data_IF_115476626232
#
_entry.id   IF_115476626232
#
_cell.length_a   1.000
_cell.length_b   1.000
_cell.length_c   1.000
_cell.angle_alpha   90.00
_cell.angle_beta   90.00
_cell.angle_gamma   90.00
#
_symmetry.space_group_name_H-M   'P 1'
#
loop_
_entity.id
_entity.type
_entity.pdbx_description
1 polymer ?
#
# COMPACT_ATOMS: atom_id res chain seq x y z
N UNK A 1 -23.87 -25.55 19.14
CA UNK A 1 -23.28 -24.54 19.32
C UNK A 1 -22.49 -23.93 18.64
N UNK A 2 -22.44 -22.69 17.72
CA UNK A 2 -21.40 -22.62 17.08
C UNK A 2 -20.83 -21.31 17.52
N UNK A 3 -19.32 -21.32 16.92
CA UNK A 3 -18.46 -20.18 17.48
C UNK A 3 -18.29 -19.37 16.79
N UNK A 4 -18.43 -17.62 17.59
CA UNK A 4 -18.30 -16.64 17.02
C UNK A 4 -16.72 -16.54 17.27
N UNK A 5 -16.50 -16.83 16.01
CA UNK A 5 -15.34 -16.33 15.37
C UNK A 5 -14.82 -14.77 15.02
N UNK A 6 -14.41 -14.51 16.00
CA UNK A 6 -14.76 -12.94 16.93
C UNK A 6 -13.81 -12.22 15.22
N UNK A 7 -14.75 -11.48 14.23
CA UNK A 7 -14.59 -10.41 14.05
C UNK A 7 -13.80 -9.15 13.98
N UNK A 8 -12.47 -8.89 14.32
CA UNK A 8 -12.16 -7.44 15.08
C UNK A 8 -12.86 -6.69 14.11
N UNK A 9 -13.69 -5.69 14.86
CA UNK A 9 -13.70 -4.46 14.24
C UNK A 9 -13.32 -3.72 13.40
N UNK A 10 -12.86 -3.12 12.66
CA UNK A 10 -11.92 -2.53 11.62
C UNK A 10 -12.71 -1.20 12.29
N UNK A 11 -11.48 0.05 12.62
CA UNK A 11 -11.81 1.07 13.18
C UNK A 11 -12.49 2.31 11.84
N UNK A 12 -13.17 3.16 11.95
CA UNK A 12 -13.48 4.00 11.06
C UNK A 12 -12.30 4.59 11.17
N UNK A 13 -12.26 5.05 9.88
CA UNK A 13 -11.43 6.41 9.42
C UNK A 13 -12.09 7.38 10.42
N UNK A 14 -11.30 8.50 11.60
CA UNK A 14 -12.00 9.66 12.26
C UNK A 14 -11.39 10.67 11.53
N UNK A 15 -11.70 11.57 10.84
CA UNK A 15 -11.01 13.44 11.04
C UNK A 15 -10.35 13.55 12.15
N UNK A 16 -9.37 13.50 11.88
CA UNK A 16 -7.99 14.17 12.68
C UNK A 16 -6.74 13.14 12.15
N UNK A 17 -6.57 12.44 11.54
CA UNK A 17 -5.41 11.92 10.80
C UNK A 17 -5.95 10.23 11.64
N UNK A 18 -4.91 9.14 10.63
CA UNK A 18 -5.12 7.38 10.80
C UNK A 18 -3.91 7.45 11.16
N UNK A 19 -3.62 6.48 12.72
CA UNK A 19 -2.41 5.76 12.55
C UNK A 19 -2.49 4.43 12.10
N UNK A 20 -1.75 4.31 11.26
CA UNK A 20 -1.37 2.44 10.73
C UNK A 20 -1.23 1.62 11.48
N UNK A 21 -0.64 1.95 12.76
CA UNK A 21 -0.58 1.13 13.82
C UNK A 21 -2.02 0.19 14.37
N UNK A 22 -3.47 1.04 14.26
CA UNK A 22 -5.10 0.70 14.50
C UNK A 22 -5.26 -0.09 13.54
N UNK A 23 -4.25 -0.52 12.89
CA UNK A 23 -4.96 -1.69 11.77
C UNK A 23 -4.08 -2.59 11.64
N UNK A 24 -3.32 -2.84 12.68
CA UNK A 24 -2.05 -4.05 12.61
C UNK A 24 -2.77 -5.72 12.62
N UNK A 25 -3.96 -5.29 13.07
CA UNK A 25 -4.87 -6.95 12.77
C UNK A 25 -5.46 -7.30 11.43
N UNK A 26 -5.48 -6.06 10.60
CA UNK A 26 -5.99 -5.97 9.48
C UNK A 26 -5.00 -6.35 8.16
N UNK A 27 -3.83 -5.74 8.54
CA UNK A 27 -2.24 -5.80 7.97
C UNK A 27 -2.04 -7.37 8.27
N UNK A 28 -1.92 -8.06 9.06
CA UNK A 28 -1.47 -9.51 9.38
C UNK A 28 -2.56 -10.06 8.61
N UNK A 29 -3.63 -10.22 8.59
CA UNK A 29 -4.87 -10.86 7.82
C UNK A 29 -5.11 -10.97 6.44
N UNK A 30 -4.39 -9.31 6.13
CA UNK A 30 -4.86 -9.02 4.74
C UNK A 30 -2.93 -9.64 3.86
N UNK A 31 -2.28 -9.51 4.91
CA UNK A 31 -0.76 -10.10 4.28
C UNK A 31 -0.63 -11.44 3.75
N UNK A 32 -1.35 -11.96 4.88
CA UNK A 32 -1.24 -13.57 5.25
C UNK A 32 -1.88 -14.21 3.45
N UNK A 33 -3.21 -13.50 3.57
CA UNK A 33 -4.00 -13.60 2.08
C UNK A 33 -3.68 -14.00 0.99
N UNK A 34 -2.71 -12.75 1.13
CA UNK A 34 -2.31 -12.24 -0.56
C UNK A 34 -0.43 -12.94 -0.64
N UNK A 35 -0.08 -13.67 0.55
CA UNK A 35 1.12 -14.25 0.73
C UNK A 35 2.56 -13.02 0.77
N UNK A 36 1.92 -12.07 1.52
CA UNK A 36 3.08 -11.28 1.73
C UNK A 36 3.69 -10.65 2.86
N UNK A 37 4.66 -9.86 2.80
CA UNK A 37 4.82 -10.05 4.33
C UNK A 37 4.01 -8.87 5.16
N UNK A 38 4.27 -9.01 6.11
CA UNK A 38 3.25 -8.18 7.11
C UNK A 38 3.63 -6.68 7.51
N UNK A 39 5.06 -7.01 7.80
CA UNK A 39 6.00 -5.91 7.88
C UNK A 39 6.22 -5.10 6.68
N UNK A 40 5.92 -5.63 5.55
CA UNK A 40 6.03 -4.47 4.13
C UNK A 40 4.98 -3.73 4.01
N UNK A 41 3.82 -4.40 4.42
CA UNK A 41 2.18 -3.45 3.62
C UNK A 41 2.44 -2.81 5.33
N UNK A 42 2.68 -2.82 6.30
CA UNK A 42 2.84 -1.74 7.55
C UNK A 42 3.31 -0.58 7.09
N UNK A 43 5.03 -1.04 6.84
CA UNK A 43 5.52 0.16 6.30
C UNK A 43 5.09 0.90 5.22
N UNK A 44 4.34 0.13 4.29
CA UNK A 44 3.77 0.70 3.29
C UNK A 44 2.80 2.00 3.60
N UNK A 45 1.87 1.38 4.89
CA UNK A 45 0.98 2.22 5.09
C UNK A 45 1.08 3.61 5.64
N UNK A 46 2.50 3.15 6.72
CA UNK A 46 3.17 4.87 7.09
C UNK A 46 3.55 5.67 6.29
N UNK A 47 4.38 4.81 4.56
CA UNK A 47 4.95 5.78 4.28
C UNK A 47 4.19 6.79 3.57
N UNK A 48 2.16 6.33 3.37
CA UNK A 48 1.38 6.93 2.68
C UNK A 48 0.76 7.65 3.73
N UNK A 49 0.54 7.67 4.66
CA UNK A 49 0.29 8.55 5.73
C UNK A 49 0.39 9.32 6.24
N UNK A 50 2.24 9.63 6.33
CA UNK A 50 3.14 10.29 6.12
C UNK A 50 3.03 11.31 5.17
N UNK A 51 1.99 11.99 3.99
CA UNK A 51 2.08 12.95 3.44
C UNK A 51 1.21 14.01 3.94
N UNK A 52 1.79 15.24 4.48
CA UNK A 52 0.79 16.37 4.94
C UNK A 52 0.01 16.78 4.28
N UNK A 53 -1.38 16.47 4.99
CA UNK A 53 -2.32 17.65 4.48
C UNK A 53 -1.81 18.52 4.61
N UNK A 54 -1.55 19.44 3.26
CA UNK A 54 -1.55 20.98 3.27
C UNK A 54 -2.78 21.52 2.54
N UNK A 55 -3.41 22.53 3.14
CA UNK A 55 -4.62 22.53 3.28
C UNK A 55 -5.15 23.33 1.96
N UNK A 56 -3.87 23.87 1.28
CA UNK A 56 -4.07 24.63 -0.11
C UNK A 56 -3.97 23.45 -1.38
N UNK A 57 -3.19 22.55 -0.93
CA UNK A 57 -3.30 21.31 -2.20
C UNK A 57 -4.74 20.55 -2.17
N UNK A 58 -5.34 20.29 -0.69
CA UNK A 58 -6.36 19.27 -0.55
C UNK A 58 -7.34 20.35 -1.74
N UNK A 59 -7.46 21.56 -1.77
CA UNK A 59 -8.45 22.30 -2.05
C UNK A 59 -8.11 21.94 -3.46
N UNK A 60 -7.06 22.39 -4.38
CA UNK A 60 -6.38 21.94 -5.44
C UNK A 60 -6.79 20.74 -5.89
N UNK A 61 -6.37 19.72 -5.12
CA UNK A 61 -6.64 18.26 -5.46
C UNK A 61 -8.37 17.96 -5.65
N UNK A 62 -9.14 18.38 -4.88
CA UNK A 62 -10.40 18.22 -4.86
C UNK A 62 -11.16 18.71 -6.55
N UNK A 63 -10.65 19.46 -6.49
CA UNK A 63 -10.68 20.47 -7.96
C UNK A 63 -10.66 19.68 -9.02
N UNK A 64 -9.38 18.60 -9.39
CA UNK A 64 -9.02 18.25 -10.63
C UNK A 64 -9.13 17.03 -10.51
N UNK A 65 -8.79 16.12 -9.94
CA UNK A 65 -9.03 14.32 -9.90
C UNK A 65 -10.26 13.28 -9.92
N UNK A 66 -10.91 13.03 -11.57
CA UNK A 66 -11.98 12.35 -11.44
C UNK A 66 -11.57 10.17 -10.96
N UNK A 67 -10.60 10.15 -10.62
CA UNK A 67 -9.47 9.21 -10.10
C UNK A 67 -8.79 9.45 -8.87
N UNK A 68 -8.60 10.62 -7.96
CA UNK A 68 -7.16 10.41 -6.96
C UNK A 68 -7.55 9.29 -6.40
N UNK A 69 -6.71 8.39 -5.56
CA UNK A 69 -6.04 7.89 -4.52
C UNK A 69 -6.89 7.70 -3.54
N UNK A 70 -7.60 6.33 -2.75
CA UNK A 70 -8.89 6.16 -2.09
C UNK A 70 -8.07 5.72 -0.47
N UNK A 71 -8.44 5.50 0.40
CA UNK A 71 -8.24 4.67 1.38
C UNK A 71 -6.74 4.99 2.44
N UNK A 72 -6.40 3.78 3.34
CA UNK A 72 -5.33 4.25 3.98
C UNK A 72 -3.80 4.00 3.37
N UNK A 73 -4.58 3.15 2.22
CA UNK A 73 -3.35 2.81 1.41
C UNK A 73 -2.76 3.66 0.42
N UNK A 74 -3.76 4.71 0.01
CA UNK A 74 -4.06 6.05 -0.72
C UNK A 74 -3.46 4.85 -2.58
N UNK A 75 -4.43 4.37 -2.73
CA UNK A 75 -4.74 3.77 -4.03
C UNK A 75 -5.80 4.17 -5.38
N UNK A 76 -4.48 4.18 -6.29
CA UNK A 76 -5.28 4.85 -6.94
C UNK A 76 -6.55 4.06 -8.09
N UNK A 77 -7.15 4.74 -8.55
CA UNK A 77 -8.59 3.38 -9.20
C UNK A 77 -7.99 2.66 -10.14
N UNK A 78 -7.36 3.72 -11.43
CA UNK A 78 -6.62 2.24 -12.05
C UNK A 78 -6.08 0.97 -11.82
N UNK A 79 -4.92 1.17 -10.61
CA UNK A 79 -4.31 -0.05 -9.59
C UNK A 79 -5.64 -0.99 -9.16
N UNK A 80 -6.14 -0.34 -8.45
CA UNK A 80 -7.25 -1.06 -8.06
C UNK A 80 -8.05 -1.85 -8.66
N UNK A 81 -8.54 -1.01 -9.78
CA UNK A 81 -9.16 -2.06 -11.15
C UNK A 81 -8.55 -3.07 -11.75
N UNK A 82 -7.08 -3.16 -11.56
CA UNK A 82 -6.35 -4.06 -11.91
C UNK A 82 -6.15 -5.26 -10.97
N UNK A 83 -6.18 -5.04 -9.60
CA UNK A 83 -6.06 -5.64 -8.75
C UNK A 83 -7.55 -6.26 -8.79
N UNK A 84 -8.87 -5.51 -8.80
CA UNK A 84 -10.08 -6.23 -8.98
C UNK A 84 -9.99 -7.05 -9.76
N UNK A 85 -9.70 -7.26 -11.21
CA UNK A 85 -10.20 -7.78 -12.08
C UNK A 85 -9.19 -9.15 -11.95
N UNK A 86 -7.75 -8.86 -11.39
CA UNK A 86 -7.09 -10.07 -11.42
C UNK A 86 -7.87 -11.05 -10.22
N UNK A 87 -7.49 -10.84 -8.76
CA UNK A 87 -8.53 -11.54 -7.50
C UNK A 87 -10.07 -11.57 -7.53
N UNK A 88 -10.73 -10.92 -8.28
CA UNK A 88 -11.98 -11.31 -8.64
C UNK A 88 -12.94 -10.29 -7.83
N UNK A 89 -12.75 -9.12 -6.82
CA UNK A 89 -13.03 -8.17 -6.09
C UNK A 89 -14.88 -8.05 -6.99
N UNK A 90 -15.24 -8.25 -5.84
CA UNK A 90 -17.23 -7.63 -6.44
C UNK A 90 -16.97 -6.22 -5.98
N UNK A 91 -16.14 -5.48 -5.00
CA UNK A 91 -16.78 -4.06 -4.59
C UNK A 91 -16.04 -3.05 -5.00
N UNK A 92 -17.04 -2.13 -5.61
CA UNK A 92 -16.32 -0.87 -6.21
C UNK A 92 -14.85 -0.15 -5.56
N UNK A 93 -14.11 0.60 -6.14
CA UNK A 93 -13.30 1.60 -6.04
C UNK A 93 -13.19 2.50 -4.81
N UNK A 94 -14.78 2.81 -4.64
CA UNK A 94 -15.09 3.76 -4.34
C UNK A 94 -14.99 3.40 -1.95
N UNK A 95 -15.39 2.12 -2.09
CA UNK A 95 -15.23 1.13 -0.88
C UNK A 95 -13.85 0.96 -0.62
N UNK A 96 -12.95 1.68 -0.71
CA UNK A 96 -11.63 1.89 -0.31
C UNK A 96 -11.39 2.96 0.73
N UNK A 97 -12.39 3.87 0.55
CA UNK A 97 -12.37 4.94 1.44
C UNK A 97 -13.05 4.62 2.73
N UNK A 98 -14.27 4.00 2.39
CA UNK A 98 -15.08 3.68 3.67
C UNK A 98 -14.50 2.97 4.45
N UNK A 99 -13.96 1.70 3.78
CA UNK A 99 -13.61 0.77 5.09
C UNK A 99 -12.05 -0.33 4.54
N UNK A 100 -11.07 0.69 5.14
CA UNK A 100 -10.23 0.47 5.67
C UNK A 100 -9.14 -0.89 5.38
N UNK A 101 -10.08 -1.94 5.76
CA UNK A 101 -9.85 -3.39 6.22
C UNK A 101 -9.60 -4.02 4.69
N UNK A 102 -11.02 -3.56 3.74
CA UNK A 102 -10.55 -3.50 2.50
C UNK A 102 -9.64 -3.21 2.00
N UNK A 103 -9.35 -1.94 1.99
CA UNK A 103 -8.09 -0.59 1.29
C UNK A 103 -6.75 -1.54 1.99
N UNK A 104 -6.48 -1.81 3.07
CA UNK A 104 -5.38 -3.25 3.28
C UNK A 104 -5.26 -4.17 3.00
N UNK A 105 -6.25 -4.56 2.52
CA UNK A 105 -6.21 -6.49 1.56
C UNK A 105 -5.80 -5.74 0.24
N UNK A 106 -7.18 -5.07 -0.45
CA UNK A 106 -6.25 -4.41 -2.05
C UNK A 106 -5.09 -4.40 -2.40
N UNK A 107 -4.43 -3.51 -1.05
CA UNK A 107 -3.06 -3.10 -1.13
C UNK A 107 -1.80 -4.65 -0.91
N UNK A 108 -2.41 -5.41 0.09
CA UNK A 108 -1.63 -6.77 0.18
C UNK A 108 -2.03 -7.42 -1.58
N UNK A 109 -2.78 -7.53 -1.76
CA UNK A 109 -3.13 -8.09 -3.18
C UNK A 109 -2.42 -7.05 -4.35
N UNK A 110 -2.08 -6.07 -4.10
CA UNK A 110 -1.56 -4.98 -5.17
C UNK A 110 0.27 -5.86 -5.38
N UNK A 111 0.43 -5.79 -3.98
CA UNK A 111 2.22 -6.00 -3.14
C UNK A 111 2.50 -7.31 -3.88
N UNK A 112 1.46 -8.37 -3.74
CA UNK A 112 1.32 -9.93 -4.19
C UNK A 112 1.47 -9.95 -5.84
N UNK A 113 0.73 -8.94 -6.64
CA UNK A 113 0.45 -8.68 -7.97
C UNK A 113 2.27 -8.14 -8.63
N UNK A 114 2.45 -7.16 -7.68
CA UNK A 114 3.76 -6.70 -7.81
C UNK A 114 5.08 -7.96 -8.26
N UNK A 115 5.11 -8.76 -6.62
CA UNK A 115 6.09 -9.48 -6.63
C UNK A 115 6.08 -11.15 -7.46
N UNK A 116 5.00 -11.44 -8.07
CA UNK A 116 5.12 -12.32 -9.39
C UNK A 116 5.46 -11.93 -10.17
N UNK A 117 5.28 -10.48 -10.19
CA UNK A 117 5.94 -9.52 -11.47
C UNK A 117 7.64 -8.86 -11.83
N UNK A 118 8.23 -9.58 -10.29
CA UNK A 118 9.48 -9.45 -10.21
C UNK A 118 10.42 -10.20 -10.75
N UNK A 119 11.88 -10.00 -11.27
CA UNK A 119 12.66 -10.97 -11.96
C UNK A 119 12.52 -11.56 -10.31
N UNK A 120 12.91 -13.12 -10.93
CA UNK A 120 13.88 -13.72 -9.48
C UNK A 120 15.00 -13.54 -9.19
N UNK A 121 16.09 -13.13 -10.25
CA UNK A 121 17.18 -12.36 -10.29
C UNK A 121 17.43 -10.72 -10.11
N UNK A 122 17.59 -9.66 -9.12
CA UNK A 122 17.72 -8.73 -9.70
C UNK A 122 19.27 -8.37 -8.75
N UNK A 123 19.68 -7.12 -9.49
CA UNK A 123 20.38 -6.22 -8.65
C UNK A 123 20.82 -6.32 -7.03
N UNK A 124 21.69 -7.06 -5.88
CA UNK A 124 21.98 -6.81 -4.77
C UNK A 124 22.18 -5.40 -4.11
N UNK A 125 21.58 -4.33 -5.18
CA UNK A 125 21.65 -3.11 -4.27
C UNK A 125 20.30 -2.91 -3.37
N UNK A 126 19.43 -3.55 -3.98
CA UNK A 126 17.65 -3.40 -3.28
C UNK A 126 17.19 -4.82 -2.58
N UNK A 127 16.66 -4.76 -1.69
CA UNK A 127 16.19 -6.45 -1.07
C UNK A 127 14.59 -6.08 -1.73
N UNK A 128 14.54 -7.44 -1.82
CA UNK A 128 13.04 -7.82 -2.48
C UNK A 128 11.98 -6.86 -1.87
N UNK A 129 12.05 -6.51 -0.84
CA UNK A 129 10.82 -5.48 0.02
C UNK A 129 10.67 -4.17 -0.77
N UNK A 130 12.09 -3.92 -0.70
CA UNK A 130 12.59 -2.22 -0.76
C UNK A 130 11.91 -2.30 -2.48
N UNK A 131 12.60 -3.15 -3.10
CA UNK A 131 11.70 -3.55 -4.91
C UNK A 131 10.61 -3.44 -4.91
N UNK A 132 9.28 -3.94 -4.01
CA UNK A 132 7.82 -3.97 -3.95
C UNK A 132 7.46 -2.35 -3.10
N UNK A 133 8.02 -2.24 -2.44
CA UNK A 133 8.10 -0.74 -1.53
C UNK A 133 8.08 0.98 -2.88
N UNK A 134 9.17 0.95 -3.61
CA UNK A 134 9.50 1.28 -4.34
C UNK A 134 8.39 1.08 -5.91
N UNK A 135 7.96 -0.05 -6.24
CA UNK A 135 6.68 -0.45 -7.07
C UNK A 135 5.37 -0.11 -6.85
N UNK A 136 5.21 0.12 -5.51
CA UNK A 136 4.00 0.71 -4.81
C UNK A 136 4.08 2.26 -5.43
N UNK A 137 5.07 2.68 -4.66
CA UNK A 137 4.84 4.07 -5.17
C UNK A 137 5.05 4.88 -6.38
N UNK A 138 5.62 4.00 -7.44
CA UNK A 138 6.72 4.26 -8.74
C UNK A 138 5.60 3.50 -9.54
N UNK A 139 4.63 2.07 -9.57
CA UNK A 139 4.82 1.08 -10.36
C UNK A 139 5.26 0.17 -11.12
N UNK A 140 4.82 -1.03 -11.54
CA UNK A 140 5.58 -2.16 -11.50
C UNK A 140 6.67 -2.09 -12.87
N UNK A 141 6.68 -1.27 -13.73
CA UNK A 141 7.39 -0.86 -14.87
C UNK A 141 8.71 -0.17 -14.41
N UNK A 142 8.81 0.73 -13.69
CA UNK A 142 9.97 1.50 -12.44
C UNK A 142 10.81 0.62 -11.79
N UNK A 143 9.73 -0.58 -10.86
CA UNK A 143 10.11 -1.12 -9.64
C UNK A 143 11.16 -2.22 -11.00
N UNK A 144 11.06 -3.00 -12.03
CA UNK A 144 11.34 -3.29 -12.85
C UNK A 144 12.22 -2.86 -13.42
N UNK A 145 12.66 -1.73 -13.62
CA UNK A 145 13.94 -1.23 -14.20
C UNK A 145 14.60 -0.83 -12.98
N UNK A 146 14.55 -0.84 -11.66
CA UNK A 146 15.32 -0.60 -10.19
C UNK A 146 15.84 -1.47 -10.09
N UNK A 147 14.91 -2.68 -10.16
CA UNK A 147 15.72 -4.42 -10.27
C UNK A 147 16.76 -5.14 -10.96
N UNK A 148 16.60 -4.16 -12.88
CA UNK A 148 18.07 -4.04 -13.50
C UNK A 148 19.17 -3.09 -12.97
N UNK A 149 19.10 -2.47 -12.19
CA UNK A 149 19.56 -1.47 -12.06
C UNK A 149 19.64 0.23 -11.70
N UNK A 150 18.73 0.68 -12.89
CA UNK A 150 18.32 1.85 -12.73
C UNK A 150 18.13 2.75 -11.70
N UNK A 151 18.99 4.00 -11.30
CA UNK A 151 18.91 4.49 -10.09
C UNK A 151 17.62 5.15 -9.79
N UNK A 152 16.78 5.41 -8.83
CA UNK A 152 15.22 5.75 -8.48
C UNK A 152 15.80 7.25 -8.47
N UNK A 153 15.02 8.36 -9.05
CA UNK A 153 15.16 9.84 -8.74
C UNK A 153 14.58 9.91 -7.38
N UNK A 154 14.88 11.27 -7.00
CA UNK A 154 14.70 11.77 -5.59
C UNK A 154 13.66 11.49 -4.83
N UNK A 155 12.66 11.63 -5.17
CA UNK A 155 10.96 11.39 -4.85
C UNK A 155 11.17 10.24 -4.10
N UNK A 156 11.46 9.05 -5.22
CA UNK A 156 11.62 7.55 -4.52
C UNK A 156 12.76 7.04 -3.97
N UNK A 157 13.75 7.78 -3.84
CA UNK A 157 14.90 7.59 -2.80
C UNK A 157 14.34 8.10 -1.43
N UNK A 158 13.75 9.17 -1.36
CA UNK A 158 12.90 10.13 -0.59
C UNK A 158 11.59 8.88 0.51
N UNK A 159 11.30 8.26 -0.60
CA UNK A 159 10.17 6.87 -0.34
C UNK A 159 10.89 6.25 0.72
N UNK A 160 11.86 5.32 -0.08
CA UNK A 160 13.02 4.35 0.21
C UNK A 160 13.51 4.77 1.40
N UNK A 161 14.42 6.02 1.65
CA UNK A 161 14.72 6.36 3.01
C UNK A 161 13.78 6.45 4.36
N UNK A 162 12.28 6.60 4.06
CA UNK A 162 11.31 6.65 5.14
C UNK A 162 11.19 4.88 5.57
N UNK A 163 11.20 4.41 4.15
CA UNK A 163 10.85 3.08 4.16
C UNK A 163 11.83 2.28 5.29
N UNK A 164 13.05 2.57 4.65
CA UNK A 164 13.98 2.17 5.84
C UNK A 164 14.10 2.39 7.09
N UNK A 165 14.15 3.66 6.95
CA UNK A 165 13.91 4.16 9.00
C UNK A 165 12.78 3.67 9.94
N UNK A 166 11.50 3.25 9.08
CA UNK A 166 10.18 2.36 9.95
C UNK A 166 10.63 1.47 10.05
N UNK A 167 11.48 0.62 8.77
CA UNK A 167 11.79 -0.87 8.97
C UNK A 167 12.95 -1.03 10.33
N UNK A 168 13.93 -0.51 10.25
CA UNK A 168 14.35 -0.25 11.57
C UNK A 168 14.03 -0.12 12.68
N UNK A 169 13.06 0.35 13.00
CA UNK A 169 12.40 1.16 14.38
C UNK A 169 11.21 0.12 14.75
N UNK A 170 11.02 -1.14 14.20
CA UNK A 170 10.40 -2.17 13.84
C UNK A 170 10.74 -3.25 14.04
N UNK A 171 12.04 -3.63 13.79
CA UNK A 171 12.98 -4.82 14.08
C UNK A 171 13.39 -5.11 15.28
#
# INVERSE_FOLDING_TARGET
>A
MDGDGGAARTPPLRPGGYDPADYAAHVVRGAEAAGVSPLLVMTVLHNEAYKPHHPLLERLWQWWKPGASFGVANMHRATFERVRRAHGLTRPWQDLRDDPAFAVHAAALHLSDLDRSLPRRHVRRYTRDELLALGYNTGERNMRAFARGVPPGPMARSYLRRFRAFRSRAA
#
